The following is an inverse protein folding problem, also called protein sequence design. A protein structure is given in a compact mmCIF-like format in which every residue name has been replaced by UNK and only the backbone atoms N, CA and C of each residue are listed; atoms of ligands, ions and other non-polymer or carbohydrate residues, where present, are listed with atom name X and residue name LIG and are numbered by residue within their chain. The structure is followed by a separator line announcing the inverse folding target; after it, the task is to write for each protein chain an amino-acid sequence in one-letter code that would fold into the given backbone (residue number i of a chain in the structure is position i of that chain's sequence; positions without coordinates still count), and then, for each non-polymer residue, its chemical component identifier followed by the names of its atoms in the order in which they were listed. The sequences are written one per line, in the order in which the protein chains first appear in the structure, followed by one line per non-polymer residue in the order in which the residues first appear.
data_IF_383591808783
#
_entry.id   IF_383591808783
#
_cell.length_a   1.000
_cell.length_b   1.000
_cell.length_c   1.000
_cell.angle_alpha   90.00
_cell.angle_beta   90.00
_cell.angle_gamma   90.00
#
_symmetry.space_group_name_H-M   'P 1'
#
loop_
_entity.id
_entity.type
_entity.pdbx_description
1 polymer ?
#
# COMPACT_ATOMS: atom_id res chain seq x y z
N UNK A 1 -9.29 -15.18 2.25
CA UNK A 1 -8.98 -13.91 1.53
C UNK A 1 -10.17 -13.34 1.96
N UNK A 2 -10.30 -11.99 2.84
CA UNK A 2 -11.46 -11.14 3.13
C UNK A 2 -11.20 -9.53 2.69
N UNK A 3 -12.33 -9.26 2.07
CA UNK A 3 -12.49 -7.62 1.45
C UNK A 3 -13.46 -7.17 2.22
N UNK A 4 -13.12 -5.80 3.04
CA UNK A 4 -14.16 -4.74 3.91
C UNK A 4 -14.15 -3.82 2.87
N UNK A 5 -15.03 -3.04 3.16
CA UNK A 5 -15.49 -1.80 2.62
C UNK A 5 -15.19 -1.05 3.42
N UNK A 6 -14.28 -0.31 3.54
CA UNK A 6 -13.31 0.97 4.56
C UNK A 6 -14.69 2.33 4.73
N UNK A 7 -14.78 2.79 3.55
CA UNK A 7 -15.76 3.83 3.44
C UNK A 7 -17.18 3.58 2.31
N UNK A 8 -18.40 4.51 2.38
CA UNK A 8 -19.24 4.35 1.40
C UNK A 8 -20.15 3.37 1.70
N UNK A 9 -21.11 3.11 1.19
CA UNK A 9 -22.58 1.88 1.32
C UNK A 9 -22.69 1.87 -0.43
N UNK A 10 -22.09 1.16 -1.28
CA UNK A 10 -21.72 0.34 -2.20
C UNK A 10 -23.33 -0.76 -2.33
N UNK A 11 -24.16 -0.45 -3.16
CA UNK A 11 -24.81 -1.72 -3.68
C UNK A 11 -24.45 -2.94 -3.74
N UNK A 12 -25.10 -4.56 -3.30
CA UNK A 12 -24.77 -5.44 -3.47
C UNK A 12 -24.34 -5.43 -4.92
N UNK A 13 -25.05 -5.18 -6.03
CA UNK A 13 -24.53 -5.42 -7.20
C UNK A 13 -23.06 -4.68 -7.54
N UNK A 14 -22.72 -3.81 -7.45
CA UNK A 14 -21.22 -3.21 -6.97
C UNK A 14 -20.22 -3.44 -6.76
N UNK A 15 -20.68 -4.08 -5.18
CA UNK A 15 -19.79 -5.31 -4.42
C UNK A 15 -19.75 -6.35 -5.42
N UNK A 16 -20.58 -7.02 -6.04
CA UNK A 16 -20.24 -8.11 -6.84
C UNK A 16 -19.34 -7.71 -8.78
N UNK A 17 -19.41 -6.87 -8.59
CA UNK A 17 -19.14 -6.31 -9.80
C UNK A 17 -17.49 -5.99 -9.65
N UNK A 18 -17.37 -5.58 -8.93
CA UNK A 18 -15.75 -4.96 -7.92
C UNK A 18 -14.99 -6.67 -7.53
N UNK A 19 -15.83 -7.49 -7.06
CA UNK A 19 -15.19 -8.40 -6.71
C UNK A 19 -14.74 -9.53 -8.17
N UNK A 20 -15.95 -9.43 -9.17
CA UNK A 20 -15.46 -10.40 -10.61
C UNK A 20 -14.61 -9.58 -11.16
N UNK A 21 -14.24 -8.44 -11.11
CA UNK A 21 -12.93 -7.68 -11.64
C UNK A 21 -11.64 -8.43 -10.83
N UNK A 22 -12.25 -8.14 -9.44
CA UNK A 22 -10.65 -8.42 -8.48
C UNK A 22 -10.31 -10.34 -9.23
N UNK A 23 -11.41 -11.14 -8.68
CA UNK A 23 -11.31 -12.89 -9.68
C UNK A 23 -10.83 -12.60 -10.90
N UNK A 24 -11.68 -11.83 -11.68
CA UNK A 24 -11.18 -11.90 -13.38
C UNK A 24 -9.58 -11.65 -13.50
N UNK A 25 -8.75 -10.82 -12.56
CA UNK A 25 -7.55 -10.18 -12.68
C UNK A 25 -6.69 -11.23 -12.11
N UNK A 26 -7.28 -11.73 -10.83
CA UNK A 26 -6.17 -13.17 -9.97
C UNK A 26 -5.99 -14.21 -10.94
N UNK A 27 -7.17 -14.21 -11.71
CA UNK A 27 -7.31 -15.62 -12.40
C UNK A 27 -6.12 -15.55 -13.52
N UNK A 28 -5.83 -14.23 -14.25
CA UNK A 28 -4.25 -14.26 -15.32
C UNK A 28 -3.68 -13.62 -14.49
N UNK A 29 -3.13 -13.67 -13.46
CA UNK A 29 -2.18 -13.22 -12.43
C UNK A 29 -1.21 -14.55 -12.85
N UNK A 30 -0.46 -14.60 -13.23
CA UNK A 30 0.84 -15.48 -12.94
C UNK A 30 0.98 -16.04 -12.16
N UNK A 31 1.50 -17.60 -11.54
CA UNK A 31 2.19 -17.77 -10.40
C UNK A 31 3.52 -16.95 -10.32
N UNK A 32 3.96 -16.32 -9.14
CA UNK A 32 5.02 -15.81 -9.24
C UNK A 32 6.11 -17.03 -9.30
N UNK A 33 6.98 -17.07 -10.30
CA UNK A 33 8.17 -17.67 -10.59
C UNK A 33 9.17 -17.81 -9.07
N UNK A 34 8.72 -19.06 -8.61
CA UNK A 34 9.94 -19.19 -7.56
C UNK A 34 11.12 -18.93 -7.83
N UNK A 35 11.76 -18.23 -8.71
CA UNK A 35 13.03 -17.58 -9.39
C UNK A 35 12.87 -16.32 -8.17
N UNK A 36 13.89 -15.88 -7.38
CA UNK A 36 13.98 -14.97 -6.57
C UNK A 36 14.01 -13.41 -7.02
N UNK A 37 12.61 -12.61 -6.73
CA UNK A 37 12.56 -11.33 -7.83
C UNK A 37 13.00 -10.38 -7.72
N UNK A 38 13.83 -9.83 -8.63
CA UNK A 38 14.47 -8.27 -7.42
C UNK A 38 13.88 -7.31 -7.22
N UNK A 39 14.85 -7.09 -6.15
CA UNK A 39 14.20 -6.07 -4.77
C UNK A 39 13.52 -4.88 -5.36
N UNK A 40 12.21 -4.77 -5.05
CA UNK A 40 11.01 -3.26 -5.54
C UNK A 40 12.44 -2.10 -4.75
N UNK A 41 12.62 -1.69 -5.86
CA UNK A 41 14.01 -0.36 -6.14
C UNK A 41 13.59 0.79 -5.38
N UNK A 42 11.73 0.85 -5.16
CA UNK A 42 11.35 1.62 -4.40
C UNK A 42 11.48 1.40 -3.05
N UNK A 43 11.46 0.33 -2.34
CA UNK A 43 11.25 -0.38 -0.89
C UNK A 43 13.15 -1.10 -0.76
N UNK A 44 14.07 -0.31 -1.38
CA UNK A 44 16.21 -0.56 -1.56
C UNK A 44 15.94 0.14 0.18
N UNK A 45 16.28 -0.40 1.18
CA UNK A 45 16.56 0.34 2.44
C UNK A 45 18.16 0.87 2.02
N UNK A 46 18.96 0.26 1.34
CA UNK A 46 19.83 1.46 0.98
C UNK A 46 19.80 2.85 -0.04
N UNK A 47 18.93 2.71 -0.45
CA UNK A 47 18.25 3.78 -1.17
C UNK A 47 17.57 4.89 -0.06
N UNK A 48 16.53 4.17 1.27
CA UNK A 48 15.81 5.07 2.42
C UNK A 48 16.43 5.21 3.19
N UNK A 49 17.40 4.30 4.08
CA UNK A 49 18.02 4.21 5.14
C UNK A 49 20.04 4.75 4.94
N UNK A 50 20.25 4.61 4.14
CA UNK A 50 21.40 5.77 3.98
C UNK A 50 21.77 6.68 4.98
N UNK A 51 20.87 7.68 5.28
CA UNK A 51 21.59 8.98 6.17
C UNK A 51 20.72 8.28 7.47
N UNK A 52 21.14 8.79 8.20
CA UNK A 52 20.58 8.43 9.87
C UNK A 52 19.90 10.28 10.19
N UNK A 53 18.69 10.17 10.03
CA UNK A 53 17.70 11.37 10.41
C UNK A 53 17.69 11.55 11.89
N UNK A 54 18.04 13.16 12.17
CA UNK A 54 17.84 13.31 13.77
C UNK A 54 16.80 12.80 14.53
N UNK A 55 16.92 12.46 15.57
CA UNK A 55 16.25 12.23 16.83
C UNK A 55 15.03 14.05 16.80
N UNK A 56 13.53 13.31 16.71
CA UNK A 56 12.95 14.54 17.08
C UNK A 56 13.17 14.84 18.12
N UNK A 57 13.06 15.91 18.44
CA UNK A 57 12.49 16.94 19.67
C UNK A 57 11.18 17.11 20.14
N UNK A 58 11.00 17.22 21.83
CA UNK A 58 9.91 17.28 22.35
C UNK A 58 8.84 18.10 21.35
N UNK A 59 9.32 19.47 21.05
CA UNK A 59 8.30 20.15 20.20
C UNK A 59 8.21 20.01 18.39
N UNK A 60 8.87 19.26 17.77
CA UNK A 60 9.15 18.99 16.53
C UNK A 60 7.91 18.81 15.49
N UNK A 61 6.87 17.70 16.21
CA UNK A 61 5.39 17.88 15.80
C UNK A 61 4.80 18.92 16.11
N UNK A 62 4.62 20.07 16.87
CA UNK A 62 3.75 20.89 16.79
C UNK A 62 4.46 22.42 16.14
N UNK A 63 5.74 22.29 15.47
CA UNK A 63 5.88 22.80 14.28
C UNK A 63 6.03 22.10 13.08
N UNK A 64 5.29 20.98 12.92
CA UNK A 64 5.08 20.22 11.39
C UNK A 64 3.55 20.65 10.95
N UNK A 65 2.74 21.28 12.20
CA UNK A 65 1.48 21.92 11.68
C UNK A 65 1.46 22.95 10.49
N UNK A 66 0.64 22.57 9.45
CA UNK A 66 0.59 23.75 8.78
C UNK A 66 -0.82 24.15 8.21
N UNK A 67 -0.70 25.56 8.98
CA UNK A 67 -2.87 26.22 9.04
C UNK A 67 -2.52 26.46 7.26
N UNK A 68 -3.54 25.60 6.77
CA UNK A 68 -4.58 25.68 5.75
C UNK A 68 -5.89 25.74 6.12
#
# INVERSE_FOLDING_TARGET
MNIKVVRGNPTPEELAAALAVVRARAATASEPSGAEQPKDAWNDPSRIAAHRLPQPGPTSWARSYWPG
#
